data_IF_621091367903
#
_entry.id   IF_621091367903
#
_cell.length_a   1.000
_cell.length_b   1.000
_cell.length_c   1.000
_cell.angle_alpha   90.00
_cell.angle_beta   90.00
_cell.angle_gamma   90.00
#
_symmetry.space_group_name_H-M   'P 1'
#
loop_
_entity.id
_entity.type
_entity.pdbx_description
1 polymer ?
#
# COMPACT_ATOMS: atom_id res chain seq x y z
N UNK A 1 20.45 0.50 5.34
CA UNK A 1 19.97 -1.13 5.52
C UNK A 1 18.61 -0.39 5.23
N UNK A 2 17.82 -0.74 3.60
CA UNK A 2 16.21 -0.99 3.54
C UNK A 2 16.03 -2.24 3.71
N UNK A 3 15.20 -2.75 4.91
CA UNK A 3 14.50 -3.34 5.25
C UNK A 3 13.86 -4.61 4.45
N UNK A 4 13.18 -3.93 3.72
CA UNK A 4 12.30 -4.28 2.28
C UNK A 4 12.53 -3.70 1.02
N UNK A 5 12.56 -4.40 -0.18
CA UNK A 5 12.87 -4.29 -1.19
C UNK A 5 12.03 -3.48 -1.77
N UNK A 6 11.88 -2.80 -2.92
CA UNK A 6 11.20 -1.79 -3.83
C UNK A 6 10.22 -3.03 -4.54
N UNK A 7 10.67 -4.20 -4.58
CA UNK A 7 9.56 -5.52 -5.34
C UNK A 7 8.29 -5.71 -4.12
N UNK A 8 9.06 -5.84 -2.74
CA UNK A 8 8.14 -6.02 -1.81
C UNK A 8 7.28 -5.14 -1.23
N UNK A 9 7.54 -3.70 -1.14
CA UNK A 9 6.43 -3.08 -1.34
C UNK A 9 5.31 -3.16 -2.36
N UNK A 10 6.34 -3.32 -3.94
CA UNK A 10 5.37 -3.40 -4.88
C UNK A 10 4.14 -4.37 -4.67
N UNK A 11 4.70 -5.60 -4.41
CA UNK A 11 3.85 -6.56 -3.82
C UNK A 11 2.51 -6.33 -3.43
N UNK A 12 2.75 -5.69 -1.72
CA UNK A 12 1.67 -5.34 -1.39
C UNK A 12 0.91 -4.73 -1.89
N UNK A 13 0.86 -3.81 -2.73
CA UNK A 13 0.43 -2.81 -3.89
C UNK A 13 0.13 -3.89 -5.14
N UNK A 14 0.34 -4.79 -4.94
CA UNK A 14 -0.17 -5.49 -6.43
C UNK A 14 0.35 -4.69 -7.66
N UNK A 15 1.45 -3.77 -7.65
CA UNK A 15 1.63 -2.39 -8.46
C UNK A 15 2.96 -3.53 -9.40
N UNK A 16 1.95 -3.20 -10.60
CA UNK A 16 2.47 -3.54 -12.19
C UNK A 16 2.61 -1.93 -13.29
N UNK A 17 3.86 -2.73 -13.77
CA UNK A 17 5.36 -3.60 -13.79
C UNK A 17 6.05 -3.56 -12.70
N UNK A 18 6.37 -3.94 -12.11
CA UNK A 18 7.12 -4.49 -10.78
C UNK A 18 8.16 -3.60 -10.90
N UNK A 19 8.72 -2.10 -10.36
CA UNK A 19 9.60 -1.55 -9.76
C UNK A 19 10.68 -2.23 -9.24
N UNK A 20 12.09 -2.17 -9.84
CA UNK A 20 13.13 -2.89 -9.36
C UNK A 20 14.41 -2.11 -8.45
N UNK A 21 14.24 -0.90 -8.77
CA UNK A 21 15.22 0.63 -8.11
C UNK A 21 14.13 1.34 -7.18
N UNK A 22 14.37 1.42 -6.01
CA UNK A 22 14.00 2.47 -5.08
C UNK A 22 13.37 4.09 -6.05
N UNK A 23 14.12 4.19 -7.01
CA UNK A 23 14.36 5.48 -7.99
C UNK A 23 12.92 5.02 -8.82
N UNK A 24 12.68 4.21 -9.58
CA UNK A 24 11.37 3.54 -9.98
C UNK A 24 10.04 3.29 -9.53
N UNK A 25 10.29 3.22 -7.97
CA UNK A 25 9.39 2.98 -7.09
C UNK A 25 8.75 4.57 -6.51
N UNK A 26 9.85 5.63 -6.29
CA UNK A 26 9.68 7.05 -6.12
C UNK A 26 9.26 7.58 -7.42
N UNK A 27 9.59 7.03 -9.10
CA UNK A 27 8.74 8.09 -10.13
C UNK A 27 7.26 7.13 -9.97
N UNK A 28 7.05 6.35 -9.77
CA UNK A 28 5.44 5.98 -9.64
C UNK A 28 4.54 6.80 -8.66
N UNK A 29 5.15 6.62 -7.61
CA UNK A 29 4.89 7.37 -6.49
C UNK A 29 4.24 9.10 -7.00
N UNK A 30 5.61 9.66 -7.58
CA UNK A 30 5.16 10.68 -7.60
C UNK A 30 4.02 11.21 -9.37
N UNK A 31 3.83 10.29 -10.08
CA UNK A 31 3.16 9.92 -11.21
C UNK A 31 1.96 9.31 -11.18
N UNK A 32 1.29 9.46 -9.56
CA UNK A 32 0.60 8.94 -8.75
C UNK A 32 -0.07 7.27 -8.88
N UNK A 33 -0.14 6.36 -7.92
CA UNK A 33 -0.28 5.18 -8.09
C UNK A 33 -1.67 4.87 -8.36
N UNK A 34 -2.14 3.45 -9.28
CA UNK A 34 -3.37 3.14 -9.15
C UNK A 34 -4.28 3.22 -8.21
N UNK A 35 -5.18 3.71 -8.38
CA UNK A 35 -6.54 2.93 -6.84
C UNK A 35 -6.33 1.99 -6.19
N UNK A 36 -6.04 0.70 -7.17
CA UNK A 36 -5.92 -0.58 -6.88
C UNK A 36 -4.75 -0.79 -5.75
N UNK A 37 -3.61 0.13 -6.11
CA UNK A 37 -2.83 -0.33 -5.05
C UNK A 37 -3.03 0.57 -3.30
N UNK A 38 -3.66 1.03 -3.56
CA UNK A 38 -4.47 1.48 -2.41
C UNK A 38 -5.12 0.69 -1.30
N UNK A 39 -6.03 -0.17 -2.57
CA UNK A 39 -6.93 -1.31 -2.13
C UNK A 39 -6.39 -2.08 -1.63
N UNK A 40 -5.23 -3.16 -2.52
CA UNK A 40 -3.94 -4.06 -2.37
C UNK A 40 -3.56 -3.87 -0.78
N UNK A 41 -2.99 -2.63 -0.80
CA UNK A 41 -2.21 -2.28 0.70
C UNK A 41 -2.92 -2.43 2.12
N UNK A 42 -4.50 -1.85 1.74
CA UNK A 42 -5.22 -1.67 2.83
C UNK A 42 -5.82 -3.30 3.09
N UNK A 43 -6.06 -4.06 1.92
CA UNK A 43 -6.25 -5.36 2.09
C UNK A 43 -5.07 -6.28 2.89
N UNK A 44 -4.12 -6.25 2.53
CA UNK A 44 -2.84 -6.98 3.41
C UNK A 44 -2.91 -6.20 4.41
N UNK A 45 -3.24 -5.16 5.02
CA UNK A 45 -3.10 -4.07 6.08
C UNK A 45 -4.22 -5.01 7.17
N UNK A 46 -5.38 -5.42 7.17
CA UNK A 46 -6.23 -5.44 7.39
C UNK A 46 -7.12 -6.85 7.41
N UNK A 47 -7.73 -7.52 8.70
CA UNK A 47 -8.54 -8.74 8.94
C UNK A 47 -10.33 -7.84 8.96
N UNK A 48 -10.98 -7.91 7.77
CA UNK A 48 -12.76 -7.84 7.69
C UNK A 48 -12.74 -6.65 7.06
N UNK A 49 -14.51 -6.33 6.63
CA UNK A 49 -14.49 -5.19 6.00
C UNK A 49 -14.47 -4.15 6.72
N UNK A 50 -14.82 -3.69 7.88
CA UNK A 50 -14.67 -2.79 8.72
C UNK A 50 -12.98 -2.37 8.76
N UNK A 51 -12.40 -3.09 9.56
CA UNK A 51 -10.93 -2.89 9.54
C UNK A 51 -10.72 -1.53 8.18
N UNK A 52 -10.87 -2.64 6.58
CA UNK A 52 -10.21 -2.23 5.57
C UNK A 52 -11.04 -0.84 5.36
N UNK A 53 -12.39 -0.62 5.77
CA UNK A 53 -13.16 0.94 5.87
C UNK A 53 -12.61 1.74 6.24
N UNK A 54 -12.14 1.75 7.36
CA UNK A 54 -11.75 2.21 8.23
C UNK A 54 -10.26 3.01 8.16
N UNK A 55 -9.36 2.02 8.04
CA UNK A 55 -7.78 2.36 7.37
C UNK A 55 -7.73 3.01 5.82
N UNK A 56 -8.63 2.45 5.12
CA UNK A 56 -8.78 3.37 3.89
C UNK A 56 -9.34 4.59 3.99
N UNK A 57 -10.36 5.14 4.93
CA UNK A 57 -11.08 5.96 5.43
C UNK A 57 -9.77 7.65 5.66
N UNK A 58 -8.87 6.70 6.21
CA UNK A 58 -7.63 7.76 6.65
C UNK A 58 -6.81 7.59 5.79
N UNK A 59 -6.42 7.10 4.62
CA UNK A 59 -5.88 7.52 3.68
C UNK A 59 -6.80 8.55 2.83
N UNK A 60 -7.92 8.24 2.48
CA UNK A 60 -8.45 8.84 1.47
C UNK A 60 -9.92 8.92 2.02
N UNK A 61 -10.98 10.33 2.19
CA UNK A 61 -11.97 10.36 2.26
C UNK A 61 -13.12 9.29 1.69
N UNK A 62 -14.17 8.22 2.24
CA UNK A 62 -14.54 7.19 1.11
C UNK A 62 -15.03 8.37 -0.31
N UNK A 63 -16.06 8.89 -0.06
CA UNK A 63 -16.68 9.85 -1.05
C UNK A 63 -15.78 9.97 -2.08
N UNK A 64 -14.44 10.84 -2.31
CA UNK A 64 -13.67 10.71 -2.41
C UNK A 64 -12.93 9.48 -3.07
N UNK A 65 -12.64 8.66 -2.57
CA UNK A 65 -12.20 7.30 -2.99
C UNK A 65 -13.26 6.37 -3.92
N UNK A 66 -14.64 6.50 -3.94
CA UNK A 66 -15.55 6.03 -4.40
C UNK A 66 -15.32 6.88 -5.65
N UNK A 67 -15.40 8.07 -5.97
CA UNK A 67 -15.55 8.96 -6.94
C UNK A 67 -14.30 8.76 -8.02
N UNK A 68 -13.00 8.44 -7.34
CA UNK A 68 -11.85 8.04 -8.08
C UNK A 68 -12.06 7.30 -9.31
N UNK A 69 -11.37 7.58 -10.30
CA UNK A 69 -11.66 6.77 -11.28
C UNK A 69 -10.09 5.78 -11.69
N UNK A 70 -9.32 6.48 -11.34
CA UNK A 70 -7.89 5.52 -11.93
C UNK A 70 -6.63 5.54 -11.19
N UNK A 71 -6.56 6.72 -10.86
CA UNK A 71 -5.60 7.31 -10.04
C UNK A 71 -5.33 8.04 -8.54
N UNK A 72 -4.64 7.68 -7.92
CA UNK A 72 -4.52 8.58 -6.41
C UNK A 72 -3.70 9.70 -6.99
N UNK A 73 -3.65 11.03 -6.45
CA UNK A 73 -3.04 11.98 -6.34
C UNK A 73 -1.57 11.64 -5.52
N UNK A 74 -0.50 12.50 -5.74
CA UNK A 74 0.66 12.62 -5.20
C UNK A 74 0.84 12.18 -3.70
N UNK A 75 0.28 13.05 -2.93
CA UNK A 75 0.11 13.01 -1.39
C UNK A 75 -0.60 11.59 -1.36
N UNK A 76 -1.53 10.78 -1.77
CA UNK A 76 -2.30 9.62 -1.49
C UNK A 76 -1.33 8.50 -2.19
N UNK A 77 -0.49 8.40 -2.62
CA UNK A 77 0.13 7.95 -3.26
C UNK A 77 1.35 7.33 -2.33
N UNK A 78 1.80 8.70 -1.91
CA UNK A 78 3.07 8.71 -0.58
C UNK A 78 2.85 8.13 0.56
N UNK A 79 0.85 8.77 1.22
CA UNK A 79 0.71 7.28 2.60
C UNK A 79 0.31 6.25 1.46
N UNK A 80 0.06 5.72 0.52
CA UNK A 80 0.25 4.60 0.20
C UNK A 80 1.00 3.86 -0.11
N UNK A 81 2.68 4.26 -0.33
CA UNK A 81 3.31 3.70 -0.58
C UNK A 81 3.71 3.46 0.77
N UNK A 82 3.78 4.31 2.13
CA UNK A 82 4.35 4.25 3.37
C UNK A 82 3.15 2.88 4.19
N UNK A 83 2.32 2.79 3.39
CA UNK A 83 1.38 1.94 4.62
C UNK A 83 2.18 0.43 3.85
N UNK A 84 1.87 0.30 2.62
CA UNK A 84 2.64 -0.87 1.84
C UNK A 84 4.20 -1.49 2.55
N UNK A 85 5.14 -0.29 2.95
CA UNK A 85 6.58 -0.33 3.47
C UNK A 85 5.67 -0.98 4.76
N UNK A 86 5.23 -0.39 5.51
CA UNK A 86 4.87 -0.75 7.05
C UNK A 86 4.43 -2.45 6.68
N UNK A 87 3.41 -2.54 5.95
CA UNK A 87 3.10 -4.09 5.93
C UNK A 87 4.12 -4.90 5.27
N UNK A 88 4.92 -4.72 4.66
CA UNK A 88 5.89 -5.33 3.79
C UNK A 88 7.11 -6.07 4.93
N UNK A 89 7.28 -4.60 5.84
CA UNK A 89 8.05 -4.86 6.56
C UNK A 89 7.94 -6.03 7.97
N UNK A 90 6.30 -5.83 8.52
CA UNK A 90 5.67 -6.74 9.20
C UNK A 90 5.60 -7.87 8.79
N UNK A 91 5.64 -8.53 7.40
CA UNK A 91 5.63 -9.64 7.30
C UNK A 91 7.35 -10.51 6.91
N UNK A 92 7.74 -9.34 6.59
CA UNK A 92 9.07 -9.80 6.37
C UNK A 92 9.49 -10.13 7.92
N UNK A 93 9.53 -9.34 9.37
CA UNK A 93 9.61 -9.30 10.95
C UNK A 93 8.95 -10.32 10.88
N UNK A 94 7.61 -11.03 11.17
CA UNK A 94 7.24 -12.24 11.49
C UNK A 94 7.11 -13.39 10.32
N UNK A 95 7.66 -13.16 9.20
CA UNK A 95 7.66 -14.60 8.49
C UNK A 95 6.43 -15.45 8.26
N UNK A 96 5.24 -14.45 8.54
CA UNK A 96 4.15 -15.17 9.06
C UNK A 96 3.11 -13.83 8.40
N UNK A 97 2.07 -13.96 7.30
CA UNK A 97 1.16 -12.88 6.79
C UNK A 97 0.02 -12.59 7.72
N UNK A 98 -0.30 -13.60 8.26
CA UNK A 98 -1.81 -13.55 9.73
C UNK A 98 -0.90 -12.77 11.01
N UNK A 99 0.03 -13.42 11.66
CA UNK A 99 0.93 -12.90 12.87
C UNK A 99 1.56 -10.95 11.77
N UNK A 100 1.69 -11.13 10.69
CA UNK A 100 2.13 -9.75 10.75
C UNK A 100 0.66 -9.27 10.71
N UNK A 101 -0.56 -9.18 9.78
CA UNK A 101 -1.84 -8.87 10.35
C UNK A 101 -2.48 -8.10 11.22
N UNK A 102 -2.24 -9.17 12.25
CA UNK A 102 -2.80 -9.47 13.52
C UNK A 102 -1.73 -8.21 14.41
N UNK A 103 -0.69 -8.41 13.76
CA UNK A 103 -0.22 -7.25 14.57
C UNK A 103 0.07 -5.48 14.18
N UNK A 104 -0.49 -5.57 12.87
CA UNK A 104 -1.34 -4.20 12.35
C UNK A 104 -2.28 -3.49 13.05
#
# INVERSE_FOLDING_TARGET
MLLVTPEAVADVMELRPVPHTLAELEARVRDGLPKAALKAGVEHATDGADARRALLARIIPEATYKRRRDRLTQDESEKTERLARIVATAAYVWDDADAARQFL
#
